data_IF_740374943621
#
_entry.id   IF_740374943621
#
_cell.length_a   1.000
_cell.length_b   1.000
_cell.length_c   1.000
_cell.angle_alpha   90.00
_cell.angle_beta   90.00
_cell.angle_gamma   90.00
#
_symmetry.space_group_name_H-M   'P 1'
#
loop_
_entity.id
_entity.type
_entity.pdbx_description
1 polymer ?
#
# COMPACT_ATOMS: atom_id res chain seq x y z
N UNK A 1 -4.16 15.77 -31.99
CA UNK A 1 -5.00 14.62 -32.38
C UNK A 1 -5.52 14.06 -30.85
N UNK A 2 -7.03 13.56 -30.56
CA UNK A 2 -7.03 13.30 -29.21
C UNK A 2 -6.86 11.36 -29.87
N UNK A 3 -5.81 10.74 -29.42
CA UNK A 3 -5.44 9.64 -29.25
C UNK A 3 -6.37 8.36 -28.94
N UNK A 4 -6.91 7.60 -29.71
CA UNK A 4 -8.07 6.56 -29.23
C UNK A 4 -8.06 5.82 -27.60
N UNK A 5 -8.58 6.58 -26.25
CA UNK A 5 -8.38 5.84 -25.21
C UNK A 5 -8.32 4.52 -25.31
N UNK A 6 -9.29 3.52 -26.31
CA UNK A 6 -9.16 2.13 -26.74
C UNK A 6 -7.45 1.47 -26.77
N UNK A 7 -7.30 2.20 -27.63
CA UNK A 7 -5.95 1.83 -28.35
C UNK A 7 -4.46 2.10 -27.29
N UNK A 8 -4.40 3.51 -26.42
CA UNK A 8 -3.97 3.47 -25.42
C UNK A 8 -3.55 2.40 -24.30
N UNK A 9 -4.72 1.93 -23.97
CA UNK A 9 -4.87 0.78 -23.01
C UNK A 9 -4.31 -0.22 -23.57
N UNK A 10 -5.03 -0.78 -24.94
CA UNK A 10 -4.48 -2.00 -25.63
C UNK A 10 -2.95 -1.99 -25.86
N UNK A 11 -2.21 -0.58 -25.86
CA UNK A 11 -0.84 -0.49 -26.21
C UNK A 11 -0.41 -0.86 -24.18
N UNK A 12 -0.65 -0.13 -23.74
CA UNK A 12 -0.24 -0.43 -22.32
C UNK A 12 -0.78 -1.95 -21.56
N UNK A 13 -1.23 -2.60 -22.19
CA UNK A 13 -1.19 -3.84 -21.81
C UNK A 13 -0.28 -5.09 -22.59
N UNK A 14 0.18 -4.55 -24.13
CA UNK A 14 1.43 -5.18 -24.52
C UNK A 14 2.68 -5.17 -23.78
N UNK A 15 2.33 -3.64 -22.97
CA UNK A 15 3.81 -3.21 -22.04
C UNK A 15 4.02 -4.35 -21.00
N UNK A 16 2.73 -4.86 -19.93
CA UNK A 16 2.63 -4.99 -19.01
C UNK A 16 2.53 -7.08 -19.21
N UNK A 17 2.82 -7.22 -20.53
CA UNK A 17 2.24 -8.85 -21.15
C UNK A 17 4.22 -9.20 -20.77
N UNK A 18 3.80 -10.53 -20.06
CA UNK A 18 4.75 -10.80 -19.58
C UNK A 18 6.15 -10.40 -18.70
N UNK A 19 5.67 -9.62 -18.14
CA UNK A 19 6.26 -8.92 -16.56
C UNK A 19 5.66 -9.01 -15.32
N UNK A 20 5.82 -9.26 -14.08
CA UNK A 20 4.86 -9.36 -13.35
C UNK A 20 4.84 -7.80 -12.69
N UNK A 21 6.11 -7.22 -11.94
CA UNK A 21 5.74 -5.73 -11.66
C UNK A 21 6.70 -4.81 -12.55
N UNK A 22 5.85 -3.53 -13.17
CA UNK A 22 6.31 -2.72 -14.05
C UNK A 22 6.38 -1.52 -13.17
N UNK A 23 7.48 -0.61 -12.67
CA UNK A 23 7.56 0.50 -12.22
C UNK A 23 6.14 1.82 -13.15
N UNK A 24 5.68 2.39 -11.84
CA UNK A 24 4.72 2.96 -13.00
C UNK A 24 5.67 4.88 -13.93
N UNK A 25 6.73 4.98 -13.49
CA UNK A 25 7.70 5.72 -13.83
C UNK A 25 8.23 5.34 -15.35
N UNK A 26 8.27 3.83 -15.51
CA UNK A 26 8.09 3.05 -16.80
C UNK A 26 7.13 3.18 -17.75
N UNK A 27 6.04 3.43 -17.11
CA UNK A 27 4.46 3.40 -18.23
C UNK A 27 4.51 4.54 -18.33
N UNK A 28 4.63 5.81 -17.55
CA UNK A 28 3.69 7.08 -17.48
C UNK A 28 4.62 8.02 -16.85
N UNK A 29 6.09 7.91 -17.43
CA UNK A 29 7.36 9.33 -16.70
C UNK A 29 6.23 9.75 -16.43
N UNK A 30 6.63 10.85 -15.45
CA UNK A 30 6.49 12.42 -15.36
C UNK A 30 7.06 13.17 -15.89
N UNK A 31 6.60 13.56 -17.17
CA UNK A 31 7.47 14.22 -17.87
C UNK A 31 6.51 15.98 -18.69
N UNK A 32 6.17 16.21 -17.07
CA UNK A 32 5.72 17.00 -17.11
C UNK A 32 4.59 17.88 -18.04
N UNK A 33 4.52 16.64 -19.19
CA UNK A 33 3.35 17.07 -20.03
C UNK A 33 1.78 16.64 -19.49
N UNK A 34 0.48 17.25 -20.24
CA UNK A 34 -0.71 17.11 -20.17
C UNK A 34 -0.72 15.31 -20.73
N UNK A 35 -0.22 14.87 -21.56
CA UNK A 35 -0.21 13.81 -22.48
C UNK A 35 0.68 12.44 -21.76
N UNK A 36 2.01 13.14 -20.69
CA UNK A 36 2.16 12.25 -19.31
C UNK A 36 1.10 12.36 -18.45
N UNK A 37 0.42 13.28 -17.84
CA UNK A 37 -0.47 13.38 -16.94
C UNK A 37 -1.61 12.25 -17.27
N UNK A 38 -2.07 12.69 -18.54
CA UNK A 38 -3.21 11.58 -19.12
C UNK A 38 -3.19 10.35 -19.22
N UNK A 39 -1.47 9.65 -19.52
CA UNK A 39 -1.24 8.40 -19.33
C UNK A 39 -1.33 8.01 -18.29
N UNK A 40 -0.62 8.49 -17.29
CA UNK A 40 -0.69 8.03 -15.80
C UNK A 40 -2.07 7.95 -15.50
N UNK A 41 -2.84 8.92 -15.48
CA UNK A 41 -4.91 8.81 -14.91
C UNK A 41 -4.76 7.42 -15.79
N UNK A 42 -4.73 7.27 -17.10
CA UNK A 42 -4.91 6.05 -17.66
C UNK A 42 -4.88 4.81 -17.02
N UNK A 43 -3.54 4.81 -16.68
CA UNK A 43 -3.20 3.76 -15.70
C UNK A 43 -3.53 3.44 -14.88
N UNK A 44 -3.78 4.52 -14.01
CA UNK A 44 -4.74 4.45 -12.56
C UNK A 44 -6.17 3.70 -12.82
N UNK A 45 -6.34 4.54 -13.90
CA UNK A 45 -8.25 3.63 -13.68
C UNK A 45 -8.14 2.56 -14.70
N UNK A 46 -6.97 1.55 -15.17
CA UNK A 46 -7.45 0.46 -15.90
C UNK A 46 -6.49 -0.80 -15.24
N UNK A 47 -5.47 -0.42 -14.23
CA UNK A 47 -4.79 -1.60 -14.15
C UNK A 47 -4.56 -1.33 -12.29
N UNK A 48 -3.81 -2.62 -12.04
CA UNK A 48 -3.76 -2.88 -11.03
C UNK A 48 -2.47 -2.37 -10.55
N UNK A 49 -2.36 -1.23 -9.36
CA UNK A 49 -1.07 -0.30 -9.09
C UNK A 49 -0.91 -1.33 -7.24
N UNK A 50 0.00 -1.71 -7.05
CA UNK A 50 0.32 -1.40 -5.83
C UNK A 50 1.68 -0.24 -5.17
N UNK A 51 1.20 0.01 -3.80
CA UNK A 51 2.52 0.94 -3.14
C UNK A 51 2.29 2.19 -3.83
N UNK A 52 1.27 2.50 -3.69
CA UNK A 52 0.41 3.70 -4.29
C UNK A 52 0.67 5.24 -3.74
N UNK A 53 2.00 4.88 -2.95
CA UNK A 53 3.19 5.89 -2.99
C UNK A 53 3.72 6.59 -4.21
N UNK A 54 4.05 7.80 -4.69
CA UNK A 54 4.77 8.05 -5.89
C UNK A 54 6.27 7.78 -6.59
N UNK A 55 6.69 7.63 -5.61
CA UNK A 55 8.23 7.10 -5.49
C UNK A 55 7.99 5.98 -6.16
N UNK A 56 7.66 4.74 -5.83
CA UNK A 56 7.81 3.43 -5.74
C UNK A 56 6.51 3.07 -6.52
N UNK A 57 5.50 3.52 -7.01
CA UNK A 57 4.01 2.68 -7.71
C UNK A 57 4.54 1.94 -8.76
N UNK A 58 4.38 0.82 -8.46
CA UNK A 58 4.39 -0.81 -9.32
C UNK A 58 3.03 -1.03 -9.89
N UNK A 59 2.94 -1.00 -11.16
CA UNK A 59 1.75 -1.64 -11.72
C UNK A 59 2.14 -3.14 -11.88
N UNK A 60 0.91 -3.86 -11.47
CA UNK A 60 0.83 -5.35 -11.66
C UNK A 60 0.58 -5.74 -13.22
N UNK A 61 1.95 -6.63 -14.24
CA UNK A 61 1.89 -6.86 -15.12
C UNK A 61 0.48 -8.43 -15.19
N UNK A 62 0.58 -8.99 -16.20
CA UNK A 62 -0.68 -9.66 -16.30
C UNK A 62 0.24 -11.51 -15.85
N UNK A 63 1.26 -11.10 -15.57
CA UNK A 63 1.87 -12.95 -15.11
C UNK A 63 1.49 -12.84 -13.17
N UNK A 64 1.24 -11.18 -12.91
CA UNK A 64 1.05 -11.42 -11.84
C UNK A 64 -0.20 -12.18 -10.81
N UNK A 65 -0.45 -13.04 -9.80
CA UNK A 65 -1.34 -13.27 -9.64
C UNK A 65 -2.68 -12.77 -8.60
N UNK A 66 -2.36 -11.22 -8.78
CA UNK A 66 -3.19 -10.18 -8.15
C UNK A 66 -3.50 -9.11 -9.03
N UNK A 67 -3.35 -10.01 -10.51
CA UNK A 67 -3.57 -8.98 -11.29
C UNK A 67 -4.83 -8.14 -12.10
N UNK A 68 -5.79 -7.26 -11.65
CA UNK A 68 -6.81 -7.24 -12.12
C UNK A 68 -6.70 -5.53 -12.91
N UNK A 69 -7.97 -5.71 -13.74
CA UNK A 69 -8.19 -4.38 -14.70
C UNK A 69 -9.35 -4.09 -14.78
N UNK A 70 -9.63 -2.55 -15.05
CA UNK A 70 -11.10 -2.02 -15.14
C UNK A 70 -11.38 -1.71 -14.18
N UNK A 71 -12.84 -1.24 -13.84
CA UNK A 71 -13.51 -1.00 -12.79
C UNK A 71 -12.96 -1.68 -11.65
N UNK A 72 -12.23 -2.77 -11.43
CA UNK A 72 -12.35 -3.31 -9.98
C UNK A 72 -10.65 -2.76 -9.63
N UNK A 73 -9.89 -2.57 -10.62
CA UNK A 73 -9.02 -2.21 -11.12
C UNK A 73 -8.42 -0.83 -9.62
N UNK A 74 -9.62 0.04 -10.46
CA UNK A 74 -9.38 1.55 -10.16
C UNK A 74 -10.31 1.59 -8.61
N UNK A 75 -11.47 0.53 -8.39
CA UNK A 75 -11.95 0.45 -6.77
C UNK A 75 -10.65 0.08 -6.11
N UNK A 76 -9.71 -0.64 -6.21
CA UNK A 76 -8.72 -1.38 -5.53
C UNK A 76 -7.76 -0.45 -5.58
N UNK A 77 -7.26 0.49 -6.16
CA UNK A 77 -6.24 1.51 -6.42
C UNK A 77 -7.16 2.65 -5.57
N UNK A 78 -7.93 3.05 -5.47
CA UNK A 78 -8.67 4.00 -5.12
C UNK A 78 -8.72 3.33 -2.91
N UNK A 79 -9.05 2.01 -2.67
CA UNK A 79 -8.94 1.62 -1.36
C UNK A 79 -7.51 1.85 -1.01
N UNK A 80 -6.48 1.93 -1.75
CA UNK A 80 -5.14 1.72 -1.30
C UNK A 80 -4.52 3.29 -0.84
N UNK A 81 -4.91 3.74 -1.82
CA UNK A 81 -4.73 4.99 -1.82
C UNK A 81 -5.35 6.13 -0.69
N UNK A 82 -6.64 5.75 -0.28
CA UNK A 82 -7.35 6.12 0.46
C UNK A 82 -7.01 6.26 2.27
N UNK A 83 -6.65 4.74 2.03
CA UNK A 83 -6.33 4.22 3.25
C UNK A 83 -4.81 5.35 3.44
N UNK A 84 -3.95 4.20 2.64
CA UNK A 84 -2.56 4.80 3.01
C UNK A 84 -1.92 5.99 3.17
N UNK A 85 -2.68 6.77 2.18
CA UNK A 85 -2.16 8.48 2.23
C UNK A 85 -2.89 9.58 2.80
N UNK A 86 -4.17 9.25 2.81
CA UNK A 86 -5.22 10.21 4.24
C UNK A 86 -5.67 9.31 5.07
N UNK A 87 -6.23 8.43 5.24
CA UNK A 87 -7.08 7.68 6.50
C UNK A 87 -5.91 7.27 7.58
N UNK A 88 -5.28 6.86 7.31
CA UNK A 88 -4.05 6.63 8.14
C UNK A 88 -2.91 7.64 9.10
N UNK A 89 -2.72 8.32 7.91
CA UNK A 89 -2.36 9.69 8.93
C UNK A 89 -3.25 10.56 9.84
N UNK A 90 -4.48 10.73 9.14
CA UNK A 90 -5.47 11.28 9.55
C UNK A 90 -6.41 10.61 11.17
N UNK A 91 -5.77 9.24 11.24
CA UNK A 91 -6.63 8.37 12.69
C UNK A 91 -7.74 8.62 12.79
N UNK A 92 -8.27 8.83 13.99
CA UNK A 92 -9.26 9.22 14.56
C UNK A 92 -10.56 10.93 13.87
N UNK A 93 -9.25 11.35 13.46
CA UNK A 93 -9.91 12.77 12.85
C UNK A 93 -11.18 12.12 11.86
N UNK A 94 -10.52 11.20 10.73
CA UNK A 94 -10.60 11.24 9.93
C UNK A 94 -10.88 12.30 8.33
N UNK A 95 -11.26 11.97 7.56
CA UNK A 95 -10.67 12.70 6.27
C UNK A 95 -12.09 13.50 5.98
N UNK A 96 -12.62 14.84 5.39
CA UNK A 96 -14.06 15.19 4.70
C UNK A 96 -13.60 14.38 3.46
N UNK A 97 -14.87 14.27 3.18
CA UNK A 97 -15.41 13.78 2.18
C UNK A 97 -14.95 14.52 0.77
N UNK A 98 -14.86 15.71 0.35
CA UNK A 98 -14.11 16.32 -0.40
C UNK A 98 -13.15 16.20 -0.60
N UNK A 99 -12.44 16.05 0.71
CA UNK A 99 -10.87 16.06 0.46
C UNK A 99 -10.27 14.84 -0.02
N UNK A 100 -11.11 13.45 0.26
CA UNK A 100 -11.12 12.31 -0.76
C UNK A 100 -11.34 12.26 -2.29
N UNK A 101 -12.10 13.39 -2.39
CA UNK A 101 -12.52 13.46 -3.81
C UNK A 101 -11.46 14.15 -4.89
N UNK A 102 -11.03 15.10 -3.79
CA UNK A 102 -9.87 16.58 -4.85
C UNK A 102 -8.72 14.86 -5.27
N UNK A 103 -8.34 14.26 -3.83
CA UNK A 103 -7.05 13.31 -4.25
C UNK A 103 -7.57 12.27 -4.94
N UNK A 104 -8.71 11.64 -5.01
CA UNK A 104 -8.94 10.55 -6.62
C UNK A 104 -9.20 11.77 -7.38
N UNK A 105 -9.52 12.46 -7.75
CA UNK A 105 -9.09 13.61 -8.87
C UNK A 105 -8.46 14.04 -9.80
N UNK A 106 -7.07 13.87 -8.56
CA UNK A 106 -5.24 14.36 -9.40
C UNK A 106 -4.75 12.89 -9.70
N UNK A 107 -5.25 11.72 -9.34
CA UNK A 107 -4.67 10.73 -9.42
C UNK A 107 -5.46 9.89 -10.62
N UNK A 108 -6.67 10.04 -10.93
CA UNK A 108 -7.39 9.31 -11.65
C UNK A 108 -8.03 10.14 -12.32
N UNK A 109 -7.90 11.53 -12.34
CA UNK A 109 -8.73 12.59 -13.69
C UNK A 109 -10.22 13.03 -12.79
N UNK A 110 -10.98 13.65 -13.23
CA UNK A 110 -12.62 13.96 -13.14
C UNK A 110 -13.45 12.92 -13.06
N UNK A 111 -14.33 12.60 -12.58
CA UNK A 111 -15.38 11.84 -12.37
C UNK A 111 -15.34 10.52 -12.14
N UNK A 112 -15.34 10.76 -10.47
CA UNK A 112 -15.65 8.85 -9.57
C UNK A 112 -15.89 8.03 -10.11
N UNK A 113 -17.45 8.25 -10.62
CA UNK A 113 -18.56 7.46 -10.41
C UNK A 113 -17.97 6.70 -12.13
N UNK A 114 -17.46 7.08 -12.71
CA UNK A 114 -17.07 6.57 -14.42
C UNK A 114 -16.28 5.96 -14.24
N UNK A 115 -15.60 6.09 -13.00
CA UNK A 115 -13.63 5.40 -13.09
C UNK A 115 -13.78 4.28 -12.33
N UNK A 116 -15.14 4.32 -11.15
CA UNK A 116 -15.11 3.22 -9.86
C UNK A 116 -16.44 2.77 -10.35
N UNK A 117 -17.16 3.11 -11.16
CA UNK A 117 -18.75 2.26 -11.16
C UNK A 117 -19.98 2.73 -10.25
N UNK A 118 -19.17 3.54 -8.64
CA UNK A 118 -20.32 3.72 -7.78
C UNK A 118 -20.09 5.18 -7.54
N UNK A 119 -21.25 5.57 -7.03
CA UNK A 119 -20.75 6.78 -6.09
C UNK A 119 -20.16 6.90 -4.92
N UNK A 120 -19.22 8.08 -5.14
CA UNK A 120 -18.18 8.12 -3.60
C UNK A 120 -18.60 8.18 -2.07
N UNK A 121 -19.41 8.37 -1.72
CA UNK A 121 -20.22 7.95 -0.56
C UNK A 121 -20.86 6.64 -0.41
N UNK A 122 -21.62 6.06 -1.66
CA UNK A 122 -21.73 4.67 -1.43
C UNK A 122 -20.36 3.69 -1.23
N UNK A 123 -19.67 3.91 -1.85
CA UNK A 123 -18.07 3.39 -2.13
C UNK A 123 -17.25 3.63 -0.35
N UNK A 124 -17.45 5.17 -0.15
CA UNK A 124 -16.51 4.98 1.34
C UNK A 124 -17.51 4.44 2.16
N UNK A 125 -18.92 4.23 2.12
CA UNK A 125 -19.88 2.94 3.25
C UNK A 125 -19.32 1.84 2.98
N UNK A 126 -18.91 1.30 2.15
CA UNK A 126 -19.07 0.06 1.49
C UNK A 126 -17.98 -0.51 2.33
N UNK A 127 -16.51 0.57 2.27
CA UNK A 127 -15.22 0.55 2.39
C UNK A 127 -14.50 0.73 3.77
N UNK A 128 -15.08 1.74 4.37
CA UNK A 128 -14.32 2.61 5.31
C UNK A 128 -15.70 2.53 6.22
N UNK A 129 -15.48 3.13 7.54
CA UNK A 129 -16.27 3.76 9.12
C UNK A 129 -16.84 5.25 9.05
N UNK A 130 -17.55 5.55 7.52
CA UNK A 130 -18.39 6.52 7.77
C UNK A 130 -19.01 7.43 8.66
N UNK A 131 -18.81 8.24 8.73
CA UNK A 131 -19.71 9.70 10.20
C UNK A 131 -20.55 10.82 9.07
N UNK A 132 -21.98 9.80 9.54
CA UNK A 132 -22.63 10.55 8.86
C UNK A 132 -23.00 12.31 9.29
N UNK A 133 -22.71 12.49 11.00
CA UNK A 133 -23.08 13.50 11.33
C UNK A 133 -21.63 14.45 11.04
N UNK A 134 -21.12 13.96 11.41
CA UNK A 134 -19.76 14.77 10.65
C UNK A 134 -18.91 14.87 9.51
N UNK A 135 -19.82 13.99 8.50
CA UNK A 135 -19.96 13.98 6.43
C UNK A 135 -18.11 13.42 6.74
N UNK A 136 -17.61 12.53 7.37
CA UNK A 136 -16.09 12.39 7.44
C UNK A 136 -15.98 10.63 7.35
N UNK A 137 -15.00 10.46 6.75
CA UNK A 137 -14.24 8.96 6.78
C UNK A 137 -13.39 8.68 7.45
N UNK A 138 -13.02 7.26 8.11
CA UNK A 138 -12.42 7.05 8.44
C UNK A 138 -12.09 5.24 8.38
N UNK A 139 -10.81 5.45 8.66
CA UNK A 139 -10.21 4.11 8.16
C UNK A 139 -10.65 3.21 9.15
N UNK A 140 -11.02 1.70 9.15
CA UNK A 140 -11.46 0.70 10.02
C UNK A 140 -11.03 0.92 11.06
N UNK A 141 -11.14 0.77 12.65
CA UNK A 141 -10.61 0.81 13.68
C UNK A 141 -9.20 -0.62 13.43
N UNK A 142 -9.53 -1.69 13.13
CA UNK A 142 -8.48 -2.74 12.90
C UNK A 142 -7.34 -2.61 12.03
N UNK A 143 -7.99 -1.45 10.69
CA UNK A 143 -6.16 -1.17 10.16
C UNK A 143 -5.59 -0.40 10.95
N UNK A 144 -6.09 1.16 11.52
CA UNK A 144 -5.47 1.74 12.25
C UNK A 144 -4.62 0.87 13.71
N UNK A 145 -5.39 0.04 13.94
CA UNK A 145 -4.64 -0.99 14.76
C UNK A 145 -3.69 -1.80 14.61
N UNK A 146 -3.44 -2.55 13.57
CA UNK A 146 -2.72 -3.36 12.91
C UNK A 146 -1.79 -1.94 12.84
N UNK A 147 -1.64 -1.02 11.77
CA UNK A 147 -1.08 0.10 11.73
C UNK A 147 0.18 0.27 12.81
N UNK A 148 -0.62 0.95 13.66
CA UNK A 148 0.07 1.25 15.10
C UNK A 148 0.85 0.06 15.55
N UNK A 149 0.82 -0.62 15.70
CA UNK A 149 1.61 -2.23 16.02
C UNK A 149 2.84 -2.92 15.18
N UNK A 150 2.79 -2.56 13.82
CA UNK A 150 3.52 -2.55 12.64
C UNK A 150 4.44 -1.54 13.60
N UNK A 151 3.63 0.04 13.32
CA UNK A 151 4.97 1.48 14.05
C UNK A 151 5.40 1.39 15.37
N UNK A 152 4.52 0.29 16.27
CA UNK A 152 5.49 0.14 17.45
C UNK A 152 7.17 -0.61 17.19
N UNK A 153 6.62 -1.86 16.63
CA UNK A 153 7.39 -2.77 16.57
C UNK A 153 8.93 -2.38 15.82
N UNK A 154 8.44 -1.19 15.05
CA UNK A 154 9.59 -0.66 13.81
C UNK A 154 10.27 0.36 14.98
N UNK A 155 10.14 1.23 16.07
CA UNK A 155 10.38 2.23 16.95
C UNK A 155 11.11 1.21 17.73
N UNK A 156 10.33 0.26 18.05
CA UNK A 156 11.35 -0.75 19.53
C UNK A 156 12.43 -1.25 18.60
N UNK A 157 12.26 -1.66 17.21
CA UNK A 157 13.00 -2.19 16.60
C UNK A 157 14.60 -0.93 16.62
N UNK A 158 14.54 0.20 15.93
CA UNK A 158 15.18 1.65 16.11
C UNK A 158 16.08 1.85 17.08
N UNK A 159 15.08 1.49 18.24
CA UNK A 159 15.54 1.71 19.13
C UNK A 159 16.71 0.66 19.62
N UNK A 160 16.28 -0.65 19.61
CA UNK A 160 17.71 -1.99 19.71
C UNK A 160 18.96 -1.88 19.01
N UNK A 161 18.66 -1.09 17.87
CA UNK A 161 19.63 -0.90 16.59
C UNK A 161 20.56 0.03 16.82
N UNK A 162 20.18 1.03 17.38
CA UNK A 162 20.20 2.29 18.04
C UNK A 162 21.60 2.43 19.51
N UNK A 163 21.16 1.19 20.59
CA UNK A 163 21.41 0.96 21.57
C UNK A 163 22.35 0.06 21.46
N UNK A 164 22.76 -0.98 20.42
CA UNK A 164 23.28 -1.77 19.57
C UNK A 164 24.89 -0.91 19.22
N UNK A 165 24.44 0.15 18.79
CA UNK A 165 25.92 1.11 17.81
C UNK A 165 25.71 1.83 18.78
N UNK A 166 25.48 2.64 19.58
CA UNK A 166 25.83 3.26 20.76
C UNK A 166 26.94 2.03 22.04
N UNK A 167 26.39 0.96 22.03
CA UNK A 167 27.53 0.20 22.80
C UNK A 167 28.86 -0.16 21.97
N UNK A 168 28.84 -0.68 20.35
CA UNK A 168 29.58 -0.30 19.23
C UNK A 168 30.71 0.77 19.73
N UNK A 169 29.97 1.61 19.20
CA UNK A 169 30.56 2.96 19.34
C UNK A 169 31.32 2.85 20.88
N UNK A 170 30.66 3.06 21.91
CA UNK A 170 31.43 3.02 23.04
C UNK A 170 32.74 2.06 23.25
N UNK A 171 32.79 0.73 22.91
CA UNK A 171 33.69 -0.29 22.38
C UNK A 171 34.98 0.11 21.72
N UNK A 172 34.45 1.12 20.64
CA UNK A 172 35.49 1.50 19.66
C UNK A 172 35.97 2.95 19.99
N UNK A 173 35.66 3.53 20.80
CA UNK A 173 36.41 4.82 21.28
C UNK A 173 37.15 3.79 22.75
N UNK A 174 36.82 2.79 22.79
CA UNK A 174 37.91 1.62 23.67
C UNK A 174 39.31 1.75 23.20
N UNK A 175 39.27 1.13 21.49
CA UNK A 175 40.39 1.08 20.67
C UNK A 175 40.89 2.33 20.25
N UNK A 176 40.64 3.65 20.86
CA UNK A 176 41.13 4.99 20.59
C UNK A 176 42.70 4.41 20.95
N UNK A 177 43.67 4.91 19.24
CA UNK A 177 44.80 5.55 19.69
C UNK A 177 45.07 6.31 20.60
N UNK A 178 44.75 7.15 21.58
CA UNK A 178 44.96 7.45 22.90
C UNK A 178 45.48 7.12 23.59
N UNK A 179 44.17 5.59 23.91
CA UNK A 179 44.23 4.68 24.53
C UNK A 179 45.34 3.65 24.16
N UNK A 180 46.28 3.48 22.88
CA UNK A 180 47.10 2.84 22.60
C UNK A 180 48.32 3.42 22.86
N UNK A 181 48.85 4.82 23.01
CA UNK A 181 50.02 6.02 23.49
C UNK A 181 49.97 5.64 25.10
N UNK A 182 48.90 5.52 25.80
CA UNK A 182 49.37 5.12 27.42
C UNK A 182 49.72 4.17 27.93
N UNK A 183 50.22 2.88 26.91
CA UNK A 183 51.00 2.05 26.96
C UNK A 183 50.02 0.87 28.26
N UNK A 184 49.01 0.84 28.13
CA UNK A 184 48.21 0.45 29.49
C UNK A 184 47.54 -1.25 28.60
N UNK A 185 48.24 -0.79 27.53
CA UNK A 185 47.43 -2.61 26.58
C UNK A 185 48.51 -3.69 26.92
N UNK A 186 49.80 -3.08 27.17
CA UNK A 186 51.26 -3.98 27.14
C UNK A 186 51.66 -4.09 28.44
N UNK A 187 51.74 -5.65 28.86
CA UNK A 187 52.17 -5.66 30.08
C UNK A 187 54.22 -6.45 29.96
N UNK A 188 55.09 -5.87 29.71
CA UNK A 188 56.83 -6.74 29.53
C UNK A 188 56.77 -7.79 30.80
N UNK A 189 57.06 -8.62 29.83
CA UNK A 189 57.03 -10.23 30.65
C UNK A 189 58.66 -10.29 30.51
N UNK A 190 59.36 -9.97 31.97
CA UNK A 190 60.66 -9.97 31.96
C UNK A 190 61.43 -11.39 32.28
N UNK A 191 60.41 -12.30 32.46
CA UNK A 191 60.90 -13.72 32.26
C UNK A 191 61.54 -13.73 30.58
N UNK A 192 60.43 -13.56 30.04
CA UNK A 192 60.54 -13.94 28.47
C UNK A 192 61.34 -12.83 27.68
N UNK A 193 61.00 -12.06 28.19
CA UNK A 193 61.85 -10.41 27.83
C UNK A 193 60.58 -10.07 26.34
N UNK A 194 59.69 -10.57 26.39
CA UNK A 194 58.67 -9.89 25.40
C UNK A 194 57.38 -9.22 26.01
N UNK A 195 57.17 -8.18 25.16
CA UNK A 195 55.95 -7.70 25.41
C UNK A 195 54.63 -8.47 24.99
N UNK A 196 53.79 -8.80 26.16
CA UNK A 196 52.45 -9.22 26.44
C UNK A 196 51.07 -8.53 26.20
N UNK A 197 50.16 -8.71 25.62
CA UNK A 197 48.72 -7.86 26.10
C UNK A 197 48.66 -7.90 27.63
N UNK A 198 48.35 -7.36 28.12
CA UNK A 198 47.72 -7.17 29.38
C UNK A 198 46.66 -7.70 29.88
N UNK A 199 46.42 -8.89 30.71
CA UNK A 199 45.55 -9.69 30.82
C UNK A 199 44.33 -9.00 31.15
N UNK A 200 44.16 -7.91 31.40
CA UNK A 200 42.94 -7.03 31.01
C UNK A 200 42.30 -7.12 29.95
N UNK A 201 43.36 -6.82 28.98
CA UNK A 201 42.98 -7.04 27.14
C UNK A 201 42.61 -8.34 27.22
N UNK A 202 43.38 -9.31 27.09
CA UNK A 202 43.26 -10.90 26.14
C UNK A 202 41.79 -11.14 27.72
N UNK A 203 41.52 -10.66 28.46
CA UNK A 203 40.17 -11.16 29.24
C UNK A 203 38.77 -10.32 28.25
N UNK A 204 39.47 -9.21 27.86
CA UNK A 204 38.54 -8.16 27.07
C UNK A 204 38.02 -8.39 25.85
N UNK A 205 39.15 -9.12 25.10
CA UNK A 205 38.67 -9.98 23.82
C UNK A 205 38.14 -11.36 24.42
N UNK A 206 38.76 -12.05 24.68
CA UNK A 206 37.90 -13.22 25.16
C UNK A 206 36.00 -13.37 25.75
N UNK A 207 35.65 -11.77 26.53
CA UNK A 207 34.50 -11.71 27.27
C UNK A 207 33.71 -10.98 25.59
N UNK A 208 34.18 -10.24 24.51
CA UNK A 208 33.53 -9.61 23.31
C UNK A 208 33.18 -11.38 22.47
N UNK A 209 34.51 -12.36 22.12
CA UNK A 209 34.11 -13.31 21.69
C UNK A 209 33.06 -13.73 21.81
N UNK A 210 33.06 -14.19 23.77
CA UNK A 210 32.58 -15.18 24.32
C UNK A 210 30.75 -14.56 24.13
N UNK A 211 30.34 -13.12 24.22
CA UNK A 211 29.14 -12.75 23.62
C UNK A 211 28.67 -12.57 22.70
N UNK A 212 29.49 -12.43 21.34
CA UNK A 212 29.09 -12.62 20.49
C UNK A 212 28.76 -14.27 19.63
N UNK A 213 29.53 -15.27 20.17
CA UNK A 213 28.95 -16.36 20.38
C UNK A 213 27.78 -16.84 21.03
N UNK A 214 27.40 -16.29 21.79
CA UNK A 214 26.23 -16.46 22.68
C UNK A 214 24.74 -15.79 21.88
N UNK A 215 25.21 -14.94 21.45
CA UNK A 215 24.80 -13.67 20.75
C UNK A 215 24.23 -14.73 19.20
N UNK A 216 25.09 -15.35 18.78
CA UNK A 216 24.86 -15.85 17.29
C UNK A 216 23.87 -16.92 17.86
N UNK A 217 24.36 -18.22 18.60
CA UNK A 217 23.79 -19.37 19.42
C UNK A 217 21.57 -18.54 19.44
N UNK A 218 21.91 -17.49 20.33
CA UNK A 218 20.31 -17.14 20.47
C UNK A 218 19.82 -16.59 19.27
N UNK A 219 20.29 -15.93 18.42
CA UNK A 219 19.83 -15.65 17.12
C UNK A 219 19.80 -17.16 16.01
N UNK A 220 20.65 -18.08 15.94
CA UNK A 220 20.21 -19.33 15.59
C UNK A 220 18.86 -19.88 16.02
N UNK A 221 19.06 -19.81 17.41
CA UNK A 221 17.81 -20.61 18.22
C UNK A 221 16.27 -19.65 18.14
N UNK A 222 16.23 -18.60 17.80
CA UNK A 222 15.45 -18.26 17.52
C UNK A 222 14.83 -18.24 15.90
N UNK A 223 15.77 -18.57 15.08
CA UNK A 223 16.03 -18.74 13.21
C UNK A 223 14.49 -19.91 13.74
N UNK A 224 15.58 -21.27 14.37
CA UNK A 224 15.37 -22.21 14.21
C UNK A 224 13.91 -22.59 14.75
N UNK A 225 13.41 -21.86 16.07
CA UNK A 225 11.89 -21.95 16.14
C UNK A 225 10.96 -21.24 14.96
N UNK A 226 11.69 -19.93 14.40
CA UNK A 226 11.03 -19.54 13.37
C UNK A 226 10.45 -20.34 11.95
N UNK A 227 11.66 -21.30 11.77
CA UNK A 227 11.68 -22.16 10.88
C UNK A 227 10.61 -23.12 11.02
N UNK A 228 10.58 -24.03 12.34
CA UNK A 228 9.88 -24.74 12.70
C UNK A 228 8.22 -24.52 13.21
N UNK A 229 7.99 -23.21 13.40
CA UNK A 229 6.52 -22.53 13.12
C UNK A 229 5.96 -21.89 12.03
N UNK A 230 7.31 -22.13 10.20
CA UNK A 230 6.47 -22.23 8.67
C UNK A 230 6.15 -23.40 8.97
N UNK A 231 6.68 -24.36 9.39
CA UNK A 231 5.86 -25.61 8.95
C UNK A 231 4.73 -26.23 9.78
N UNK A 232 4.64 -25.46 10.55
CA UNK A 232 3.10 -25.48 11.42
C UNK A 232 2.04 -24.43 11.06
N UNK A 233 2.59 -24.01 9.69
CA UNK A 233 1.52 -23.09 9.51
C UNK A 233 0.72 -23.65 8.64
N UNK A 234 -0.86 -23.99 8.69
CA UNK A 234 -1.11 -24.85 7.51
C UNK A 234 -1.17 -24.61 6.27
N UNK A 235 -0.89 -25.39 5.46
CA UNK A 235 -0.98 -24.32 4.36
C UNK A 235 -2.30 -23.85 3.42
N UNK A 236 -1.98 -22.49 3.55
CA UNK A 236 -3.30 -21.78 3.20
C UNK A 236 -4.09 -22.58 2.85
N UNK A 237 -5.59 -22.75 2.67
CA UNK A 237 -6.46 -24.00 2.38
C UNK A 237 -6.56 -23.06 0.85
N UNK A 238 -6.87 -24.08 -0.16
CA UNK A 238 -6.51 -23.85 -1.33
C UNK A 238 -8.29 -22.74 -1.17
N UNK A 239 -7.95 -21.26 -1.77
CA UNK A 239 -9.33 -20.20 -2.16
C UNK A 239 -10.60 -21.33 -2.29
N UNK A 240 -11.46 -21.49 -1.16
CA UNK A 240 -12.86 -21.84 -0.89
C UNK A 240 -13.13 -21.79 -2.72
N UNK A 241 -13.18 -22.54 -3.39
CA UNK A 241 -13.86 -22.43 -4.83
C UNK A 241 -14.72 -22.52 -4.23
N UNK A 242 -15.34 -21.43 -4.95
CA UNK A 242 -17.37 -20.94 -4.49
C UNK A 242 -17.61 -21.85 -5.30
N UNK A 243 -18.13 -22.84 -5.53
CA UNK A 243 -18.35 -24.31 -6.09
C UNK A 243 -19.47 -23.22 -6.89
N UNK A 244 -19.33 -23.27 -8.50
CA UNK A 244 -20.15 -22.49 -8.84
C UNK A 244 -21.78 -22.76 -8.97
N UNK A 245 -22.77 -22.35 -8.48
CA UNK A 245 -23.82 -23.31 -8.69
C UNK A 245 -23.99 -23.91 -9.74
N UNK A 246 -24.41 -25.37 -9.84
CA UNK A 246 -24.93 -25.92 -10.85
C UNK A 246 -26.20 -25.51 -10.39
N UNK A 247 -26.83 -24.70 -11.23
CA UNK A 247 -28.36 -24.68 -11.79
C UNK A 247 -27.98 -24.74 -13.14
N UNK A 248 -28.27 -25.74 -13.12
CA UNK A 248 -28.68 -26.91 -15.12
C UNK A 248 -29.43 -25.91 -15.86
N UNK A 249 -28.74 -25.17 -16.35
CA UNK A 249 -29.39 -24.34 -17.36
C UNK A 249 -30.73 -24.64 -18.01
N UNK A 250 -32.27 -24.30 -17.68
CA UNK A 250 -33.47 -25.24 -18.09
C UNK A 250 -33.57 -24.06 -19.14
N UNK A 251 -33.66 -24.51 -20.13
CA UNK A 251 -33.61 -23.56 -21.46
C UNK A 251 -35.42 -23.04 -21.32
N UNK A 252 -36.55 -23.83 -20.89
CA UNK A 252 -37.73 -24.21 -20.81
C UNK A 252 -38.30 -22.64 -19.78
N UNK A 253 -37.52 -22.63 -18.86
CA UNK A 253 -37.71 -21.84 -17.35
C UNK A 253 -37.23 -20.09 -17.90
N UNK A 254 -37.21 -19.65 -19.28
CA UNK A 254 -36.51 -18.13 -19.15
C UNK A 254 -37.58 -17.22 -18.32
N UNK A 255 -37.16 -16.63 -17.65
CA UNK A 255 -38.02 -15.59 -17.38
C UNK A 255 -38.54 -14.62 -18.52
N UNK A 256 -39.22 -14.69 -18.92
CA UNK A 256 -40.27 -13.60 -20.08
C UNK A 256 -39.75 -12.28 -19.57
N UNK A 257 -38.88 -11.75 -19.56
CA UNK A 257 -38.29 -10.28 -19.67
C UNK A 257 -39.80 -9.18 -20.53
N UNK A 258 -40.58 -8.97 -19.91
CA UNK A 258 -41.84 -8.39 -20.50
C UNK A 258 -40.31 -6.95 -21.58
N UNK A 259 -40.91 -7.04 -22.83
CA UNK A 259 -40.76 -7.08 -23.79
C UNK A 259 -41.24 -5.28 -24.13
N UNK A 260 -41.32 -4.64 -23.37
CA UNK A 260 -41.62 -3.05 -23.36
C UNK A 260 -41.33 -2.51 -25.12
N UNK A 261 -41.31 -3.28 -26.21
CA UNK A 261 -41.47 -2.21 -27.55
C UNK A 261 -42.32 -0.85 -26.96
N UNK A 262 -41.37 0.30 -27.04
CA UNK A 262 -42.42 1.55 -26.88
C UNK A 262 -42.26 1.36 -28.34
N UNK A 263 -43.43 1.65 -29.18
CA UNK A 263 -43.15 1.97 -30.62
C UNK A 263 -42.55 4.05 -30.61
N UNK A 264 -41.85 4.16 -31.98
CA UNK A 264 -41.26 5.19 -31.95
C UNK A 264 -42.58 6.74 -32.46
N UNK A 265 -43.69 6.44 -31.79
CA UNK A 265 -44.69 7.33 -32.63
C UNK A 265 -45.70 8.59 -31.64
N UNK A 266 -45.05 8.26 -30.62
CA UNK A 266 -45.57 9.41 -29.44
C UNK A 266 -45.12 10.33 -29.07
N UNK A 267 -44.04 10.83 -29.26
CA UNK A 267 -43.06 11.69 -29.14
C UNK A 267 -43.24 13.31 -29.76
N UNK A 268 -44.64 13.07 -29.97
CA UNK A 268 -45.08 14.80 -30.44
C UNK A 268 -46.15 16.02 -29.42
N UNK A 269 -45.59 16.74 -29.00
CA UNK A 269 -46.65 18.12 -28.65
C UNK A 269 -46.71 18.11 -27.68
N UNK A 270 -46.29 18.23 -26.42
CA UNK A 270 -46.82 19.10 -25.15
C UNK A 270 -46.04 20.52 -25.49
N UNK A 271 -46.44 21.67 -25.69
CA UNK A 271 -46.43 23.15 -25.21
C UNK A 271 -46.52 22.91 -24.30
N UNK A 272 -45.15 23.66 -23.46
CA UNK A 272 -44.77 23.85 -22.03
C UNK A 272 -45.78 25.59 -22.00
N UNK A 273 -47.12 25.37 -21.47
CA UNK A 273 -47.19 26.36 -20.92
C UNK A 273 -46.78 27.08 -20.01
N UNK A 274 -46.02 28.66 -20.02
CA UNK A 274 -46.07 29.24 -19.25
C UNK A 274 -46.96 29.93 -18.01
N UNK A 275 -46.91 29.56 -17.37
CA UNK A 275 -48.16 30.90 -16.37
C UNK A 275 -46.79 30.20 -14.92
N UNK A 276 -46.61 32.02 -14.31
CA UNK A 276 -46.37 31.48 -12.95
C UNK A 276 -45.33 33.15 -12.31
N UNK A 277 -45.75 34.20 -13.07
CA UNK A 277 -44.81 35.09 -12.42
C UNK A 277 -45.85 35.47 -11.15
N UNK A 278 -44.75 35.26 -9.63
CA UNK A 278 -45.43 35.79 -8.82
C UNK A 278 -44.70 36.15 -7.66
N UNK A 279 -45.04 37.51 -8.00
CA UNK A 279 -44.23 38.45 -6.95
C UNK A 279 -44.80 38.36 -5.70
N UNK A 280 -44.01 37.97 -5.11
CA UNK A 280 -44.68 38.41 -3.28
C UNK A 280 -43.66 39.34 -2.25
N UNK A 281 -44.12 40.88 -2.02
CA UNK A 281 -43.84 41.82 -1.34
C UNK A 281 -44.29 41.14 -0.48
N UNK A 282 -43.85 41.12 1.14
CA UNK A 282 -43.86 41.37 2.33
C UNK A 282 -42.98 41.82 3.22
N UNK A 283 -43.51 42.91 3.88
CA UNK A 283 -42.51 43.72 5.09
C UNK A 283 -41.24 43.42 5.33
#
# INVERSE_FOLDING_TARGET
>A
MARNKKQEIAQLRRELAGERLVPLTRLAGDSGTDDGERRHQLVWQNFRIKDCTTANAMVLGTEHPDFIEGFDAAAANTVELFETMELVPAGAAGVPLDRLASVHGHYFGSGFEKTVGKKLRQFCIERFEYDDRMRRVKASNKVIAAIRKVEARDLIQEERDAAKKAKFDALQGFFSPDAQRSGRWFEYDDRMRRVKASNKVIAAIRKVEARDLIQEERDAAKKAKFDALQDYLPVKPPPFALAAPQVAFDQEHRPRYATTKMTPDELEERPMSAKGLGKGDYF
#
